data_IF_629566024591
#
_entry.id   IF_629566024591
#
_cell.length_a   1.000
_cell.length_b   1.000
_cell.length_c   1.000
_cell.angle_alpha   90.00
_cell.angle_beta   90.00
_cell.angle_gamma   90.00
#
_symmetry.space_group_name_H-M   'P 1'
#
loop_
_entity.id
_entity.type
_entity.pdbx_description
1 polymer ?
#
# COMPACT_ATOMS: atom_id res chain seq x y z
N UNK A 1 17.86 0.62 13.99
CA UNK A 1 18.05 -0.40 13.45
C UNK A 1 17.55 -2.42 13.53
N UNK A 2 17.56 -2.37 14.16
CA UNK A 2 17.29 -3.84 15.06
C UNK A 2 15.55 -4.13 15.05
N UNK A 3 15.17 -3.83 14.95
CA UNK A 3 13.77 -4.00 15.09
C UNK A 3 13.21 -4.65 13.60
N UNK A 4 14.02 -3.90 12.64
CA UNK A 4 13.30 -3.71 10.87
C UNK A 4 14.31 -5.27 10.79
N UNK A 5 14.91 -5.50 11.11
CA UNK A 5 16.12 -6.54 10.75
C UNK A 5 15.35 -8.30 11.56
N UNK A 6 14.99 -7.87 12.58
CA UNK A 6 14.22 -8.92 13.50
C UNK A 6 13.12 -9.45 12.90
N UNK A 7 12.11 -8.41 12.37
CA UNK A 7 11.30 -8.98 11.65
C UNK A 7 11.00 -9.32 10.12
N UNK A 8 12.29 -8.96 9.89
CA UNK A 8 12.80 -9.33 8.29
C UNK A 8 13.02 -10.79 8.79
N UNK A 9 13.67 -11.15 9.78
CA UNK A 9 14.37 -12.95 9.65
C UNK A 9 13.21 -13.63 10.34
N UNK A 10 12.77 -12.84 11.34
CA UNK A 10 11.24 -14.15 11.50
C UNK A 10 10.39 -14.15 10.50
N UNK A 11 10.31 -12.95 9.35
CA UNK A 11 9.73 -13.61 8.30
C UNK A 11 9.93 -14.66 7.56
N UNK A 12 11.13 -14.83 7.16
CA UNK A 12 11.94 -15.18 6.43
C UNK A 12 12.32 -17.02 6.79
N UNK A 13 12.25 -16.62 7.99
CA UNK A 13 12.20 -18.41 8.64
C UNK A 13 10.88 -18.58 8.98
N UNK A 14 9.83 -17.98 8.73
CA UNK A 14 8.13 -18.42 8.51
C UNK A 14 8.40 -19.30 7.51
N UNK A 15 9.05 -18.54 6.03
CA UNK A 15 9.01 -18.94 4.92
C UNK A 15 9.88 -20.36 4.38
N UNK A 16 11.02 -20.26 4.82
CA UNK A 16 12.23 -21.38 4.99
C UNK A 16 11.32 -22.52 5.78
N UNK A 17 10.62 -22.61 6.99
CA UNK A 17 9.81 -23.59 7.42
C UNK A 17 9.37 -24.05 6.66
N UNK A 18 7.81 -23.20 5.86
CA UNK A 18 6.99 -23.71 5.16
C UNK A 18 7.51 -25.00 3.82
N UNK A 19 9.31 -24.28 3.07
CA UNK A 19 9.85 -24.55 2.41
C UNK A 19 10.11 -25.56 2.52
N UNK A 20 10.81 -26.23 3.74
CA UNK A 20 11.80 -27.96 4.45
C UNK A 20 11.21 -28.37 4.02
N UNK A 21 9.72 -28.97 3.78
CA UNK A 21 8.74 -29.90 3.60
C UNK A 21 8.49 -29.91 1.95
N UNK A 22 8.66 -28.61 1.07
CA UNK A 22 8.32 -28.81 0.20
C UNK A 22 9.63 -29.67 -1.30
N UNK A 23 9.38 -29.57 -2.34
CA UNK A 23 9.99 -29.43 -3.63
C UNK A 23 11.58 -28.89 -3.28
N UNK A 24 12.91 -29.36 -3.27
CA UNK A 24 14.28 -28.56 -3.75
C UNK A 24 14.18 -27.12 -4.89
N UNK A 25 13.02 -27.43 -6.02
CA UNK A 25 13.42 -26.77 -6.84
C UNK A 25 12.93 -25.52 -6.20
N UNK A 26 11.48 -25.69 -5.05
CA UNK A 26 10.99 -24.27 -4.89
C UNK A 26 11.74 -23.32 -3.85
N UNK A 27 12.93 -24.22 -2.78
CA UNK A 27 14.00 -23.93 -1.80
C UNK A 27 14.39 -22.99 -3.22
N UNK A 28 15.51 -23.52 -3.77
CA UNK A 28 16.44 -23.20 -4.72
C UNK A 28 15.44 -21.92 -5.71
N UNK A 29 14.46 -21.85 -6.09
CA UNK A 29 13.65 -20.43 -6.30
C UNK A 29 13.40 -19.42 -5.41
N UNK A 30 13.26 -19.82 -4.55
CA UNK A 30 13.19 -18.95 -3.36
C UNK A 30 14.81 -18.27 -3.31
N UNK A 31 15.70 -18.86 -3.43
CA UNK A 31 16.77 -18.02 -3.12
C UNK A 31 17.61 -17.03 -4.79
N UNK A 32 16.63 -17.66 -5.76
CA UNK A 32 17.15 -17.45 -6.85
C UNK A 32 16.58 -15.75 -7.08
N UNK A 33 15.31 -15.90 -6.36
CA UNK A 33 14.26 -14.52 -6.50
C UNK A 33 15.20 -13.45 -5.29
N UNK A 34 15.76 -14.06 -4.57
CA UNK A 34 16.56 -13.08 -3.25
C UNK A 34 17.71 -12.42 -4.16
N UNK A 35 18.40 -13.61 -5.20
CA UNK A 35 19.57 -13.03 -5.96
C UNK A 35 19.04 -12.02 -7.06
N UNK A 36 17.54 -12.28 -7.46
CA UNK A 36 16.67 -10.92 -7.96
C UNK A 36 16.40 -9.37 -6.97
N UNK A 37 16.54 -9.38 -6.00
CA UNK A 37 16.71 -8.48 -4.85
C UNK A 37 14.96 -8.32 -4.51
N UNK A 38 14.13 -9.48 -4.93
CA UNK A 38 13.10 -9.16 -4.53
C UNK A 38 12.80 -9.06 -3.07
N UNK A 39 11.87 -8.22 -3.07
CA UNK A 39 10.71 -8.19 -1.51
C UNK A 39 10.32 -9.25 -0.70
N UNK A 40 11.17 -9.73 0.22
CA UNK A 40 10.37 -10.72 1.54
C UNK A 40 8.77 -10.83 1.44
N UNK A 41 8.06 -9.88 1.19
CA UNK A 41 6.50 -9.85 0.98
C UNK A 41 6.56 -10.24 -0.73
N UNK A 42 6.82 -9.88 -1.78
CA UNK A 42 6.83 -10.74 -3.22
C UNK A 42 7.32 -12.03 -3.22
N UNK A 43 8.42 -12.29 -2.37
CA UNK A 43 8.83 -13.91 -2.48
C UNK A 43 7.86 -14.32 -1.57
N UNK A 44 7.51 -14.24 -0.66
CA UNK A 44 6.14 -15.01 0.31
C UNK A 44 4.47 -15.30 -0.57
N UNK A 45 4.28 -14.32 -0.85
CA UNK A 45 3.44 -14.50 -2.07
C UNK A 45 3.72 -15.03 -3.43
N UNK A 46 4.47 -15.00 -3.79
CA UNK A 46 4.70 -16.07 -5.23
C UNK A 46 5.26 -17.37 -4.59
N UNK A 47 5.76 -17.96 -3.45
CA UNK A 47 5.60 -19.29 -3.11
C UNK A 47 4.19 -19.87 -2.85
N UNK A 48 3.92 -18.54 -2.22
CA UNK A 48 2.34 -19.28 -1.55
C UNK A 48 1.47 -19.28 -3.11
N UNK A 49 1.96 -18.80 -3.65
CA UNK A 49 0.92 -18.93 -5.26
C UNK A 49 0.86 -20.26 -5.82
N UNK A 50 2.61 -20.50 -6.10
CA UNK A 50 2.89 -21.47 -6.22
C UNK A 50 2.85 -22.69 -5.77
N UNK A 51 2.77 -22.70 -4.70
CA UNK A 51 2.39 -23.76 -3.51
C UNK A 51 0.75 -23.94 -3.68
N UNK A 52 -0.01 -23.54 -4.15
CA UNK A 52 -1.38 -23.36 -3.93
C UNK A 52 -1.78 -24.55 -5.17
N UNK A 53 -0.86 -23.79 -6.44
CA UNK A 53 -1.23 -23.98 -7.76
C UNK A 53 -0.38 -25.73 -7.50
N UNK A 54 0.83 -25.69 -6.86
CA UNK A 54 1.06 -27.48 -7.14
C UNK A 54 0.03 -28.15 -6.39
N UNK A 55 -0.31 -27.91 -5.30
CA UNK A 55 -1.09 -29.06 -4.45
C UNK A 55 -2.25 -28.85 -5.24
N UNK A 56 -2.67 -27.89 -6.24
CA UNK A 56 -3.90 -27.95 -6.60
C UNK A 56 -3.74 -29.39 -8.17
N UNK A 57 -3.08 -28.88 -8.50
CA UNK A 57 -2.55 -29.74 -9.77
C UNK A 57 -2.15 -31.26 -9.09
N UNK A 58 -1.36 -31.55 -8.27
CA UNK A 58 -1.23 -32.72 -7.88
C UNK A 58 -0.40 -33.98 -8.73
N UNK A 59 0.28 -32.95 -9.46
CA UNK A 59 1.35 -33.60 -10.17
C UNK A 59 2.69 -33.47 -10.19
N UNK A 60 3.56 -34.47 -10.73
CA UNK A 60 4.93 -34.32 -11.16
C UNK A 60 5.41 -32.72 -11.89
N UNK A 61 6.42 -32.23 -11.54
CA UNK A 61 7.08 -31.02 -12.18
C UNK A 61 6.85 -31.26 -14.03
N UNK A 62 7.81 -32.28 -14.10
CA UNK A 62 7.44 -33.03 -15.52
C UNK A 62 6.27 -33.04 -16.10
N UNK A 63 5.69 -33.28 -15.99
CA UNK A 63 4.24 -33.88 -16.25
C UNK A 63 3.42 -32.75 -15.57
N UNK A 64 3.31 -31.58 -15.52
CA UNK A 64 2.64 -30.29 -15.88
C UNK A 64 2.49 -30.05 -17.16
N UNK A 65 1.70 -29.21 -17.60
CA UNK A 65 1.38 -28.90 -19.25
C UNK A 65 0.63 -27.12 -18.94
N UNK A 66 0.84 -26.73 -20.14
CA UNK A 66 0.06 -25.28 -20.28
C UNK A 66 -1.18 -25.60 -20.04
N UNK A 67 -1.99 -26.59 -20.29
CA UNK A 67 -3.32 -26.80 -19.95
C UNK A 67 -3.78 -26.91 -18.58
N UNK A 68 -3.03 -27.18 -17.78
CA UNK A 68 -3.38 -27.10 -16.35
C UNK A 68 -3.13 -26.60 -16.08
N UNK A 69 -2.01 -25.05 -15.86
CA UNK A 69 -1.90 -23.81 -15.93
C UNK A 69 -2.93 -22.82 -16.18
N UNK A 70 -3.48 -23.26 -17.38
CA UNK A 70 -5.17 -22.43 -18.18
C UNK A 70 -5.82 -22.99 -17.29
N UNK A 71 -6.19 -23.97 -16.43
CA UNK A 71 -8.03 -24.47 -16.38
C UNK A 71 -7.34 -23.72 -15.16
N UNK A 72 -6.14 -23.61 -14.01
CA UNK A 72 -6.07 -23.26 -12.89
C UNK A 72 -6.47 -21.93 -12.89
N UNK A 73 -6.16 -20.97 -13.84
CA UNK A 73 -6.15 -19.74 -14.24
C UNK A 73 -7.93 -19.40 -14.07
N UNK A 74 -8.31 -20.41 -14.95
CA UNK A 74 -10.11 -20.31 -15.21
C UNK A 74 -10.83 -20.35 -13.80
N UNK A 75 -9.81 -21.52 -13.04
CA UNK A 75 -10.82 -21.82 -12.00
C UNK A 75 -10.77 -20.80 -10.77
N UNK A 76 -9.70 -20.22 -10.77
CA UNK A 76 -9.48 -18.49 -9.93
C UNK A 76 -10.51 -17.83 -10.63
N UNK A 77 -10.10 -17.65 -11.92
CA UNK A 77 -11.57 -16.69 -12.44
C UNK A 77 -13.02 -16.96 -11.93
N UNK A 78 -12.99 -17.95 -11.62
CA UNK A 78 -14.76 -18.51 -11.76
C UNK A 78 -14.68 -18.06 -10.07
N UNK A 79 -14.04 -18.22 -9.26
CA UNK A 79 -14.01 -18.00 -8.09
C UNK A 79 -13.79 -16.87 -6.98
N UNK A 80 -14.41 -15.34 -8.66
CA UNK A 80 -14.53 -14.52 -8.26
C UNK A 80 -13.33 -13.57 -7.75
N UNK A 81 -12.30 -14.36 -7.78
CA UNK A 81 -10.99 -13.43 -7.29
C UNK A 81 -10.53 -12.43 -8.22
N UNK A 82 -10.35 -10.76 -7.66
CA UNK A 82 -9.92 -9.76 -8.86
C UNK A 82 -8.60 -9.78 -9.85
N UNK A 83 -9.06 -9.19 -11.13
CA UNK A 83 -8.38 -9.73 -12.40
C UNK A 83 -6.84 -9.42 -11.77
N UNK A 84 -6.37 -8.47 -11.10
CA UNK A 84 -5.18 -8.18 -10.43
C UNK A 84 -4.71 -9.58 -10.08
N UNK A 85 -5.32 -9.89 -9.20
CA UNK A 85 -4.96 -11.80 -8.26
C UNK A 85 -4.77 -12.71 -9.21
N UNK A 86 -5.31 -12.56 -10.44
CA UNK A 86 -4.94 -13.30 -11.82
C UNK A 86 -3.64 -13.30 -11.93
N UNK A 87 -3.49 -12.15 -12.31
CA UNK A 87 -2.17 -11.28 -13.32
C UNK A 87 -0.90 -11.68 -12.45
N UNK A 88 -1.28 -11.49 -11.27
CA UNK A 88 -0.28 -11.79 -9.98
C UNK A 88 0.44 -13.18 -10.23
N UNK A 89 -0.56 -14.15 -9.66
CA UNK A 89 -0.57 -15.53 -9.90
C UNK A 89 0.28 -16.01 -11.13
N UNK A 90 -0.41 -15.66 -12.22
CA UNK A 90 0.03 -15.90 -13.40
C UNK A 90 1.67 -15.93 -13.46
N UNK A 91 2.19 -14.28 -12.81
CA UNK A 91 3.95 -13.84 -12.89
C UNK A 91 4.40 -14.65 -12.28
N UNK A 92 3.69 -15.33 -11.04
CA UNK A 92 4.49 -15.72 -9.85
C UNK A 92 4.68 -17.86 -10.81
N UNK A 93 4.17 -17.92 -11.42
CA UNK A 93 4.07 -19.21 -12.28
C UNK A 93 4.70 -18.99 -13.22
N UNK A 94 4.61 -18.07 -14.05
CA UNK A 94 5.75 -17.61 -14.92
C UNK A 94 7.46 -17.23 -14.58
N UNK A 95 7.57 -16.58 -13.26
CA UNK A 95 8.94 -16.54 -12.81
C UNK A 95 9.54 -18.00 -12.23
N UNK A 96 8.38 -19.02 -11.46
CA UNK A 96 8.83 -20.41 -11.17
C UNK A 96 9.58 -21.41 -12.90
N UNK A 97 8.13 -21.33 -13.72
CA UNK A 97 8.46 -22.30 -14.53
C UNK A 97 9.67 -22.02 -15.48
N UNK A 98 9.66 -20.36 -15.72
CA UNK A 98 10.44 -20.15 -16.11
C UNK A 98 12.41 -20.24 -15.99
N UNK A 99 12.79 -20.04 -14.10
CA UNK A 99 13.68 -20.08 -13.59
C UNK A 99 13.71 -22.07 -13.93
N UNK A 100 13.17 -23.21 -13.77
CA UNK A 100 13.00 -24.02 -13.91
C UNK A 100 13.49 -24.81 -15.34
N UNK A 101 13.19 -23.92 -16.38
CA UNK A 101 13.78 -23.75 -17.31
C UNK A 101 14.95 -23.86 -17.36
N UNK A 102 15.23 -22.59 -17.30
CA UNK A 102 16.57 -22.04 -17.38
C UNK A 102 17.51 -23.28 -16.68
N UNK A 103 17.34 -23.35 -15.36
CA UNK A 103 18.07 -24.80 -14.92
C UNK A 103 18.48 -25.91 -15.46
N UNK A 104 17.64 -26.19 -16.76
CA UNK A 104 17.52 -27.60 -16.96
C UNK A 104 16.74 -29.14 -16.67
N UNK A 105 15.75 -28.10 -15.85
CA UNK A 105 14.71 -29.33 -14.62
C UNK A 105 13.50 -29.57 -15.50
N UNK A 106 13.33 -29.03 -16.04
CA UNK A 106 12.15 -29.44 -17.07
C UNK A 106 12.65 -28.83 -18.77
N UNK A 107 12.32 -29.51 -19.83
CA UNK A 107 12.72 -29.37 -20.81
C UNK A 107 12.04 -28.03 -22.27
N UNK A 108 10.94 -28.07 -21.60
CA UNK A 108 10.01 -26.76 -22.10
C UNK A 108 9.55 -25.81 -21.22
N UNK A 109 9.85 -24.76 -21.62
CA UNK A 109 8.72 -23.67 -21.08
C UNK A 109 7.43 -23.46 -21.04
N UNK A 110 6.55 -24.17 -20.26
CA UNK A 110 5.28 -23.84 -20.73
C UNK A 110 4.13 -22.68 -20.52
N UNK A 111 5.21 -21.78 -20.31
CA UNK A 111 4.64 -20.56 -19.89
C UNK A 111 4.12 -19.50 -20.94
N UNK A 112 5.30 -20.23 -22.37
CA UNK A 112 5.12 -19.49 -23.63
C UNK A 112 3.45 -19.25 -24.58
N UNK A 113 2.91 -21.10 -24.03
CA UNK A 113 1.99 -21.15 -24.10
C UNK A 113 0.54 -20.89 -22.95
N UNK A 114 0.32 -20.08 -22.34
CA UNK A 114 0.02 -19.46 -21.58
C UNK A 114 -0.29 -18.24 -21.49
N UNK A 115 -1.58 -17.59 -22.17
CA UNK A 115 -1.73 -16.31 -22.26
C UNK A 115 -1.61 -15.27 -20.74
N UNK A 116 -1.15 -14.23 -20.88
CA UNK A 116 -1.17 -13.17 -19.35
C UNK A 116 -3.36 -12.92 -19.54
N UNK A 117 -3.44 -13.56 -18.10
CA UNK A 117 -4.92 -12.76 -18.09
C UNK A 117 -4.88 -11.02 -18.51
N UNK A 118 -5.95 -10.66 -18.74
CA UNK A 118 -6.48 -9.15 -19.60
C UNK A 118 -6.42 -8.63 -18.28
N UNK A 119 -5.90 -7.67 -17.93
CA UNK A 119 -6.40 -6.58 -17.13
C UNK A 119 -7.76 -5.87 -17.66
N UNK A 120 -8.86 -5.81 -16.96
CA UNK A 120 -9.93 -4.63 -16.93
C UNK A 120 -9.41 -3.62 -17.42
N UNK A 121 -9.77 -2.42 -18.46
CA UNK A 121 -8.96 -0.90 -17.93
C UNK A 121 -9.77 -0.31 -16.94
N UNK A 122 -8.96 0.50 -16.24
CA UNK A 122 -9.08 0.83 -14.81
C UNK A 122 -9.75 2.03 -15.18
N UNK A 123 -10.76 2.34 -16.09
CA UNK A 123 -11.19 3.80 -16.13
C UNK A 123 -12.88 3.36 -16.04
N UNK A 124 -12.97 2.00 -15.59
CA UNK A 124 -14.21 0.91 -15.51
C UNK A 124 -14.43 1.16 -13.76
N UNK A 125 -13.45 1.70 -13.31
CA UNK A 125 -13.23 1.41 -11.70
C UNK A 125 -13.48 3.05 -11.12
N UNK A 126 -14.49 3.18 -10.74
CA UNK A 126 -15.13 4.59 -9.89
C UNK A 126 -14.12 4.71 -8.62
N UNK A 127 -13.27 5.86 -8.56
CA UNK A 127 -12.00 5.69 -7.62
C UNK A 127 -12.86 6.53 -6.25
N UNK A 128 -12.75 5.83 -5.42
CA UNK A 128 -13.24 6.08 -4.10
C UNK A 128 -12.62 7.07 -3.42
N UNK A 129 -12.59 8.55 -3.19
CA UNK A 129 -11.73 9.12 -2.49
C UNK A 129 -12.52 9.93 -1.49
N UNK A 130 -12.26 10.92 -0.35
CA UNK A 130 -12.55 11.77 0.47
C UNK A 130 -13.12 13.03 -0.21
N UNK A 131 -13.81 13.43 -0.40
CA UNK A 131 -14.02 15.24 -0.65
C UNK A 131 -13.86 16.12 0.55
N UNK A 132 -13.98 17.23 0.68
CA UNK A 132 -13.52 18.37 1.51
C UNK A 132 -14.17 17.91 2.69
N UNK A 133 -16.18 17.91 2.73
CA UNK A 133 -16.67 17.43 3.78
C UNK A 133 -16.50 16.81 4.53
N UNK A 134 -16.32 15.23 3.56
CA UNK A 134 -16.00 13.86 4.20
C UNK A 134 -14.73 14.08 5.02
N UNK A 135 -13.65 14.63 4.69
CA UNK A 135 -12.35 14.89 5.25
C UNK A 135 -12.99 15.27 6.96
N UNK A 136 -13.66 16.29 6.61
CA UNK A 136 -13.95 17.33 8.03
C UNK A 136 -15.15 16.46 9.12
N UNK A 137 -15.46 15.38 8.07
CA UNK A 137 -16.89 14.48 9.30
C UNK A 137 -15.20 13.09 9.46
N UNK A 138 -14.57 12.75 8.69
CA UNK A 138 -13.38 11.66 9.55
C UNK A 138 -12.59 12.62 10.46
N UNK A 139 -11.95 13.79 10.60
CA UNK A 139 -11.36 14.21 11.91
C UNK A 139 -12.88 14.38 12.38
N UNK A 140 -13.72 14.77 12.63
CA UNK A 140 -14.84 14.53 13.87
C UNK A 140 -15.00 13.28 14.63
N UNK A 141 -14.89 11.91 13.50
CA UNK A 141 -15.11 10.66 13.73
C UNK A 141 -13.98 10.30 15.09
N UNK A 142 -12.76 10.83 14.45
CA UNK A 142 -11.43 10.80 15.81
C UNK A 142 -11.72 11.49 16.96
N UNK A 143 -11.71 13.01 16.42
CA UNK A 143 -12.09 13.46 17.93
C UNK A 143 -13.29 12.81 18.81
N UNK A 144 -14.19 12.82 18.37
CA UNK A 144 -15.72 12.15 19.25
C UNK A 144 -15.33 11.03 19.29
N UNK A 145 -14.74 9.79 18.50
CA UNK A 145 -14.02 8.42 19.20
C UNK A 145 -15.51 7.65 17.91
N UNK A 146 -15.73 6.39 17.85
CA UNK A 146 -16.55 5.63 16.95
C UNK A 146 -16.65 4.19 17.79
N UNK A 147 -18.07 3.79 17.94
CA UNK A 147 -17.95 2.58 18.25
C UNK A 147 -18.85 2.88 19.92
N UNK A 148 -18.68 1.49 20.52
CA UNK A 148 -19.17 1.49 22.16
C UNK A 148 -18.35 2.63 23.26
N UNK A 149 -18.48 3.17 24.50
CA UNK A 149 -17.79 3.60 25.21
C UNK A 149 -16.53 3.06 25.96
N UNK A 150 -16.61 2.21 25.61
CA UNK A 150 -15.35 1.26 26.21
C UNK A 150 -13.93 0.98 24.91
N UNK A 151 -14.60 1.39 23.67
CA UNK A 151 -13.87 1.60 22.12
C UNK A 151 -13.50 3.05 22.37
N UNK A 152 -14.67 3.93 22.91
CA UNK A 152 -14.25 5.20 22.26
C UNK A 152 -13.69 5.79 23.64
N UNK A 153 -13.35 5.24 24.73
CA UNK A 153 -12.79 5.31 26.25
C UNK A 153 -10.66 5.27 25.37
N UNK A 154 -10.56 3.66 25.19
CA UNK A 154 -9.04 3.55 24.19
C UNK A 154 -9.07 4.37 23.37
N UNK A 155 -9.59 4.94 22.37
CA UNK A 155 -9.56 5.80 21.24
C UNK A 155 -8.91 7.19 22.20
N UNK A 156 -9.48 7.58 23.08
CA UNK A 156 -9.46 9.05 23.20
C UNK A 156 -8.04 9.04 24.19
N UNK A 157 -7.37 8.12 24.46
CA UNK A 157 -5.99 7.57 25.01
C UNK A 157 -4.72 8.06 24.03
N UNK A 158 -5.07 8.03 22.67
CA UNK A 158 -4.38 7.82 21.65
C UNK A 158 -5.15 8.73 20.07
N UNK A 159 -5.90 9.93 20.92
CA UNK A 159 -6.61 10.67 20.03
C UNK A 159 -5.49 11.41 19.13
N UNK A 160 -4.44 11.96 19.74
CA UNK A 160 -3.26 12.94 19.24
C UNK A 160 -2.53 12.47 18.06
N UNK A 161 -2.29 11.40 18.86
CA UNK A 161 -1.95 9.70 17.73
C UNK A 161 -2.57 9.56 16.57
N UNK A 162 -3.80 9.37 16.62
CA UNK A 162 -4.69 9.01 15.38
C UNK A 162 -5.24 10.52 14.41
N UNK A 163 -4.88 11.57 15.18
CA UNK A 163 -4.86 12.32 14.29
C UNK A 163 -3.68 13.19 13.76
N UNK A 164 -3.06 12.57 14.24
CA UNK A 164 -1.21 12.68 13.87
C UNK A 164 -1.51 12.16 12.36
N UNK A 165 -2.07 10.70 12.53
CA UNK A 165 -1.48 9.78 11.11
C UNK A 165 -2.67 10.14 9.85
N UNK A 166 -3.77 10.57 10.49
CA UNK A 166 -4.69 10.89 10.29
C UNK A 166 -4.48 12.32 8.88
N UNK A 167 -4.15 13.46 9.45
CA UNK A 167 -3.47 14.49 9.20
C UNK A 167 -2.19 14.20 7.68
N UNK A 168 -1.04 13.29 8.58
CA UNK A 168 -0.59 13.03 7.55
C UNK A 168 -0.51 12.84 6.31
N UNK A 169 -1.56 11.95 6.43
CA UNK A 169 -2.42 10.90 4.84
C UNK A 169 -2.99 12.19 4.08
N UNK A 170 -3.77 13.29 4.90
CA UNK A 170 -4.85 14.55 4.33
C UNK A 170 -3.71 15.24 3.83
N UNK A 171 -2.44 15.75 4.29
CA UNK A 171 -1.49 16.83 3.97
C UNK A 171 -0.43 16.30 3.14
N UNK A 172 -0.32 15.39 3.01
CA UNK A 172 0.90 14.62 2.63
C UNK A 172 0.97 13.86 1.49
N UNK A 173 -0.07 12.94 1.56
CA UNK A 173 -0.29 11.94 0.34
C UNK A 173 0.55 10.85 1.09
N UNK A 174 1.40 10.41 1.73
CA UNK A 174 2.36 9.91 2.66
C UNK A 174 2.08 8.19 2.18
N UNK A 175 2.96 7.03 1.92
CA UNK A 175 2.78 5.65 1.28
C UNK A 175 2.51 5.55 2.93
N UNK A 176 1.24 4.05 3.52
CA UNK A 176 1.50 3.37 4.52
C UNK A 176 2.53 3.18 5.50
N UNK A 177 3.79 2.40 4.67
CA UNK A 177 4.72 2.04 4.44
C UNK A 177 5.53 3.03 5.36
N UNK A 178 5.86 3.97 4.40
CA UNK A 178 6.94 5.42 4.83
C UNK A 178 6.48 6.17 6.02
N UNK A 179 4.97 6.18 6.54
CA UNK A 179 4.31 6.75 7.22
C UNK A 179 5.56 5.73 8.55
N UNK A 180 5.12 4.68 8.72
CA UNK A 180 5.20 3.59 9.51
C UNK A 180 6.53 3.55 10.17
N UNK A 181 7.22 4.11 9.50
CA UNK A 181 9.02 4.21 9.17
C UNK A 181 9.53 5.45 9.33
N UNK A 182 8.86 6.15 9.86
CA UNK A 182 9.29 7.48 10.49
C UNK A 182 9.70 7.72 11.73
N UNK A 183 11.55 7.92 12.12
CA UNK A 183 11.60 8.18 13.59
C UNK A 183 11.19 9.73 14.19
N UNK A 184 11.09 9.88 15.25
CA UNK A 184 10.95 11.20 15.97
C UNK A 184 11.83 12.49 15.51
N UNK A 185 13.36 11.73 15.41
CA UNK A 185 14.51 12.45 14.90
C UNK A 185 14.08 12.27 12.98
N UNK A 186 13.28 12.15 12.90
CA UNK A 186 13.10 12.68 10.91
C UNK A 186 12.08 14.46 11.05
N UNK A 187 11.78 14.54 11.93
CA UNK A 187 10.62 15.80 12.39
C UNK A 187 11.31 16.58 12.45
N UNK A 188 11.56 17.79 11.60
CA UNK A 188 12.30 18.95 12.00
C UNK A 188 11.14 19.79 11.80
N UNK A 189 11.13 20.72 12.93
CA UNK A 189 9.81 21.95 13.26
C UNK A 189 10.69 23.35 12.74
N UNK A 190 11.91 23.32 12.93
CA UNK A 190 12.58 24.84 12.15
C UNK A 190 12.84 24.75 10.59
N UNK A 191 12.99 23.91 10.02
CA UNK A 191 12.43 23.87 8.31
C UNK A 191 11.38 23.59 8.04
N UNK A 192 10.30 22.87 9.12
CA UNK A 192 8.84 22.71 8.74
C UNK A 192 8.97 21.35 7.71
N UNK A 193 9.88 20.46 7.58
CA UNK A 193 9.86 18.92 6.89
C UNK A 193 9.90 17.90 7.61
N UNK A 194 9.43 16.67 7.39
CA UNK A 194 9.40 15.24 7.72
C UNK A 194 10.15 15.03 6.53
N UNK A 195 11.24 14.01 7.17
CA UNK A 195 12.34 13.23 6.32
C UNK A 195 11.62 11.95 6.24
N UNK A 196 11.14 11.29 4.77
CA UNK A 196 10.56 10.13 4.49
C UNK A 196 11.62 9.13 3.92
N UNK A 197 12.08 7.88 4.05
CA UNK A 197 12.96 6.84 3.47
C UNK A 197 11.57 6.09 2.83
N UNK A 198 11.98 5.66 1.22
CA UNK A 198 10.94 4.66 0.56
C UNK A 198 11.78 3.35 0.40
N UNK A 199 10.98 2.68 0.02
CA UNK A 199 11.71 1.16 -0.31
C UNK A 199 12.47 0.88 -0.84
N UNK A 200 13.04 2.03 -1.68
CA UNK A 200 14.28 2.08 -2.76
C UNK A 200 15.58 2.70 -1.54
N UNK A 201 15.10 3.04 -0.37
CA UNK A 201 16.54 4.14 -0.03
C UNK A 201 16.58 5.47 -0.14
N UNK A 202 15.34 5.65 -1.44
CA UNK A 202 15.17 7.14 -1.60
C UNK A 202 14.43 7.93 -0.53
N UNK A 203 15.06 8.62 -0.32
CA UNK A 203 14.54 9.93 0.69
C UNK A 203 14.11 10.86 0.34
N UNK A 204 13.07 11.39 0.66
CA UNK A 204 12.45 12.70 0.27
C UNK A 204 11.80 13.04 1.39
N UNK A 205 11.54 14.64 1.35
CA UNK A 205 11.41 15.63 2.46
C UNK A 205 9.67 15.88 2.38
N UNK A 206 9.12 15.58 2.78
CA UNK A 206 7.57 15.99 3.19
C UNK A 206 7.28 17.40 3.96
N UNK A 207 6.85 18.85 3.49
CA UNK A 207 6.58 19.97 3.72
C UNK A 207 5.27 19.62 5.04
N UNK A 208 5.52 20.46 6.30
CA UNK A 208 4.57 20.83 6.95
C UNK A 208 3.65 22.25 6.91
N UNK A 209 2.58 22.13 6.77
CA UNK A 209 2.06 23.18 7.01
C UNK A 209 1.56 23.68 8.40
N UNK A 210 1.20 25.02 8.90
CA UNK A 210 0.68 24.97 10.22
C UNK A 210 -0.39 24.13 11.09
N UNK A 211 -1.07 23.64 9.98
CA UNK A 211 -2.19 22.54 10.64
C UNK A 211 -1.61 21.41 10.75
N UNK A 212 -0.70 21.12 10.01
CA UNK A 212 0.07 19.72 10.17
C UNK A 212 0.92 19.31 11.68
N UNK A 213 1.82 20.90 11.39
CA UNK A 213 3.05 21.34 12.32
C UNK A 213 1.61 20.93 13.80
N UNK A 214 0.99 21.73 13.53
CA UNK A 214 0.40 21.93 15.30
C UNK A 214 -0.06 20.29 15.66
N UNK A 215 -0.73 19.26 14.91
CA UNK A 215 -0.89 17.80 14.93
C UNK A 215 0.10 17.56 15.65
N UNK A 216 1.40 16.80 14.82
CA UNK A 216 2.36 16.64 15.18
C UNK A 216 3.06 17.49 16.38
N UNK A 217 2.99 18.47 16.87
CA UNK A 217 3.25 18.56 18.21
C UNK A 217 2.36 18.28 19.07
N UNK A 218 1.24 18.53 19.39
CA UNK A 218 0.54 17.81 20.08
C UNK A 218 0.53 16.11 20.47
N UNK A 219 1.10 15.63 19.46
CA UNK A 219 0.83 14.57 19.34
C UNK A 219 2.44 13.71 19.99
N UNK A 220 3.78 14.61 19.81
CA UNK A 220 4.79 14.38 20.19
C UNK A 220 4.88 14.79 21.90
N UNK A 221 4.18 15.79 22.28
CA UNK A 221 4.00 15.97 23.81
C UNK A 221 3.41 14.69 24.39
N UNK A 222 2.63 14.59 23.89
CA UNK A 222 0.78 13.23 24.47
C UNK A 222 1.88 12.39 23.98
N UNK A 223 2.96 11.62 23.18
CA UNK A 223 3.92 10.49 22.97
C UNK A 223 4.83 10.32 24.69
N UNK A 224 5.58 11.75 24.21
CA UNK A 224 6.58 12.02 25.76
C UNK A 224 5.91 11.27 27.19
N UNK A 225 4.47 11.65 27.60
CA UNK A 225 3.81 11.31 28.65
C UNK A 225 3.78 9.82 28.56
N UNK A 226 3.02 9.35 27.18
CA UNK A 226 2.84 7.75 26.74
C UNK A 226 3.78 7.03 27.25
N UNK A 227 5.12 7.25 26.81
CA UNK A 227 6.17 6.35 26.86
C UNK A 227 7.39 6.53 28.45
N UNK A 228 6.92 7.72 29.05
CA UNK A 228 8.06 7.91 30.19
C UNK A 228 9.48 7.92 30.06
N UNK A 229 10.17 7.11 30.43
CA UNK A 229 11.85 6.79 30.40
C UNK A 229 11.96 5.67 28.80
N UNK A 230 11.27 5.29 28.10
CA UNK A 230 11.30 4.24 27.10
C UNK A 230 11.68 4.70 26.14
N UNK A 231 12.47 4.41 25.74
CA UNK A 231 13.83 5.23 24.51
C UNK A 231 13.30 4.37 23.12
N UNK A 232 12.04 4.82 22.35
CA UNK A 232 11.73 4.58 21.55
C UNK A 232 11.78 5.37 20.00
N UNK A 233 12.78 4.96 19.21
CA UNK A 233 12.73 6.05 18.85
C UNK A 233 11.61 6.28 17.55
N UNK A 234 10.54 5.30 17.33
CA UNK A 234 9.92 5.15 16.26
C UNK A 234 8.73 6.78 16.58
N UNK A 235 8.80 7.54 15.23
CA UNK A 235 7.02 8.80 15.43
C UNK A 235 5.82 8.08 16.30
N UNK A 236 5.23 7.05 15.25
CA UNK A 236 4.09 6.15 15.82
C UNK A 236 4.12 4.89 16.84
N UNK A 237 3.90 5.32 18.12
CA UNK A 237 3.57 4.08 18.52
C UNK A 237 2.47 3.42 18.77
N UNK A 238 2.45 2.12 18.93
CA UNK A 238 1.28 1.13 19.15
C UNK A 238 0.97 1.18 20.66
N UNK A 239 -0.29 0.85 20.90
CA UNK A 239 -0.57 0.59 22.12
C UNK A 239 -0.23 -0.31 22.84
N UNK A 240 1.55 -0.92 22.70
CA UNK A 240 1.81 -1.87 23.35
C UNK A 240 4.01 -1.49 23.47
N UNK A 241 3.64 -0.11 23.25
CA UNK A 241 4.91 0.96 23.12
C UNK A 241 5.88 0.46 22.38
N UNK A 242 5.41 0.25 21.19
CA UNK A 242 6.65 -0.45 20.10
C UNK A 242 6.19 0.21 18.70
N UNK A 243 7.03 0.39 17.54
CA UNK A 243 6.74 1.10 16.52
C UNK A 243 5.46 0.41 16.22
N UNK A 244 4.39 1.61 15.28
CA UNK A 244 3.16 1.03 15.09
C UNK A 244 2.89 0.26 14.05
N UNK A 245 2.58 -0.69 13.40
CA UNK A 245 2.30 -1.55 12.21
C UNK A 245 1.78 -1.09 10.87
N UNK A 246 1.76 -1.45 9.94
CA UNK A 246 0.92 -1.12 8.97
C UNK A 246 -0.55 -1.24 8.89
N UNK A 247 -0.28 -2.84 9.33
CA UNK A 247 -2.03 -3.10 9.61
C UNK A 247 -2.56 -2.53 10.46
N UNK A 248 -2.30 -1.82 11.79
CA UNK A 248 -2.73 -1.30 12.64
C UNK A 248 -3.12 0.00 12.42
N UNK A 249 -2.20 0.66 11.61
CA UNK A 249 -2.44 2.30 10.97
C UNK A 249 -3.93 1.56 10.06
N UNK A 250 -4.28 0.55 9.38
CA UNK A 250 -5.06 0.24 8.32
C UNK A 250 -6.28 -0.29 8.99
N UNK A 251 -6.62 -1.01 10.21
CA UNK A 251 -7.52 -0.95 11.00
C UNK A 251 -8.19 0.66 11.56
N UNK A 252 -7.03 0.99 11.86
CA UNK A 252 -7.29 2.62 12.37
C UNK A 252 -8.42 3.74 11.65
N UNK A 253 -7.94 3.32 10.24
CA UNK A 253 -8.34 4.42 9.02
C UNK A 253 -9.58 3.75 8.54
N UNK A 254 -9.52 2.44 8.64
CA UNK A 254 -10.92 1.61 8.38
C UNK A 254 -12.02 1.85 9.27
N UNK A 255 -11.45 2.21 10.83
CA UNK A 255 -12.34 2.56 11.92
C UNK A 255 -13.13 3.96 11.58
N UNK A 256 -12.22 5.09 11.56
CA UNK A 256 -12.42 6.36 11.46
C UNK A 256 -13.29 6.38 10.53
N UNK A 257 -13.38 5.68 9.37
CA UNK A 257 -13.98 5.97 7.86
C UNK A 257 -15.57 5.20 8.01
N UNK A 258 -15.00 4.53 8.86
CA UNK A 258 -16.82 3.71 9.03
C UNK A 258 -18.00 4.86 8.93
N UNK A 259 -18.86 4.66 8.22
CA UNK A 259 -20.16 5.47 7.76
C UNK A 259 -19.71 6.84 7.23
N UNK A 260 -19.07 6.82 6.42
CA UNK A 260 -18.33 8.39 5.08
C UNK A 260 -19.04 8.15 3.97
N UNK A 261 -18.38 6.66 3.91
CA UNK A 261 -18.66 5.86 2.57
C UNK A 261 -19.52 4.45 2.63
N UNK A 262 -20.02 3.90 1.90
CA UNK A 262 -20.91 2.75 1.51
C UNK A 262 -19.84 1.28 2.54
N UNK A 263 -18.27 1.58 2.12
CA UNK A 263 -16.87 0.60 2.65
C UNK A 263 -16.60 1.59 3.36
N UNK A 264 -15.87 0.86 4.40
CA UNK A 264 -14.67 1.89 5.22
C UNK A 264 -13.50 1.76 4.07
N UNK A 265 -12.81 2.76 4.26
CA UNK A 265 -11.62 3.05 3.02
C UNK A 265 -10.25 2.46 3.85
N UNK A 266 -9.09 2.60 3.09
CA UNK A 266 -7.67 2.16 3.59
C UNK A 266 -6.91 3.23 3.24
N UNK A 267 -6.06 3.08 3.50
CA UNK A 267 -4.51 4.51 4.22
C UNK A 267 -4.38 4.64 2.41
N UNK A 268 -4.40 3.37 1.46
CA UNK A 268 -4.17 3.87 0.11
C UNK A 268 -5.68 4.91 -0.67
N UNK A 269 -6.68 4.73 -0.15
CA UNK A 269 -7.52 5.61 -0.56
C UNK A 269 -7.65 7.09 -0.13
N UNK A 270 -7.07 7.28 1.52
CA UNK A 270 -6.64 8.70 1.83
C UNK A 270 -5.48 9.32 1.24
N UNK A 271 -4.56 8.88 0.53
CA UNK A 271 -3.37 9.00 -0.53
C UNK A 271 -3.95 9.50 -1.73
N UNK A 272 -5.17 8.52 -2.32
CA UNK A 272 -6.03 8.53 -3.34
C UNK A 272 -6.97 10.19 -2.93
N UNK A 273 -7.35 10.76 -2.00
CA UNK A 273 -8.29 11.35 -1.68
C UNK A 273 -7.44 12.69 -1.99
N UNK A 274 -6.11 13.16 -0.86
CA UNK A 274 -5.49 13.86 -1.28
C UNK A 274 -4.81 14.26 -2.80
N UNK A 275 -4.53 13.42 -3.70
CA UNK A 275 -4.16 13.87 -5.24
C UNK A 275 -5.33 14.38 -6.01
N UNK A 276 -6.23 13.39 -5.17
CA UNK A 276 -7.74 13.54 -6.33
C UNK A 276 -8.11 15.12 -5.59
N UNK A 277 -7.60 15.70 -4.49
CA UNK A 277 -8.23 17.09 -4.26
C UNK A 277 -7.46 18.20 -4.46
N UNK A 278 -5.81 17.52 -4.58
CA UNK A 278 -4.74 18.64 -4.75
C UNK A 278 -5.07 18.93 -6.33
N UNK A 279 -5.31 17.75 -7.41
CA UNK A 279 -5.46 17.82 -8.81
C UNK A 279 -6.97 18.62 -8.95
N UNK A 280 -7.84 18.72 -8.20
CA UNK A 280 -9.11 19.76 -8.37
C UNK A 280 -9.02 20.97 -7.88
N UNK A 281 -8.24 21.21 -6.94
CA UNK A 281 -7.93 22.33 -6.70
C UNK A 281 -7.05 23.26 -7.84
N UNK A 282 -6.27 22.51 -7.93
CA UNK A 282 -4.83 23.28 -9.15
C UNK A 282 -5.23 22.88 -10.80
N UNK A 283 -5.47 21.85 -11.24
CA UNK A 283 -5.40 21.60 -12.28
C UNK A 283 -4.07 20.99 -12.57
N UNK A 284 -3.00 20.87 -11.64
CA UNK A 284 -1.31 20.68 -12.27
C UNK A 284 -1.49 19.22 -11.76
N UNK A 285 -1.30 18.50 -12.75
CA UNK A 285 -0.88 16.93 -12.65
C UNK A 285 0.82 16.74 -12.09
N UNK A 286 1.81 17.54 -12.59
CA UNK A 286 2.82 17.48 -12.10
C UNK A 286 2.91 17.98 -10.77
N UNK A 287 2.25 19.32 -10.14
CA UNK A 287 2.97 19.28 -8.57
C UNK A 287 1.62 18.28 -7.98
N UNK A 288 0.93 17.74 -8.20
CA UNK A 288 0.32 16.03 -7.55
C UNK A 288 1.43 15.16 -7.83
N UNK A 289 2.12 14.72 -9.10
CA UNK A 289 2.97 13.75 -9.39
C UNK A 289 4.58 14.30 -8.11
N UNK A 290 4.80 15.38 -7.95
CA UNK A 290 5.93 15.46 -7.35
C UNK A 290 5.56 15.81 -5.69
N UNK A 291 4.27 16.15 -5.54
CA UNK A 291 3.77 16.38 -3.98
C UNK A 291 4.21 14.71 -3.42
N UNK A 292 3.27 13.55 -4.52
CA UNK A 292 3.12 12.30 -4.14
C UNK A 292 4.70 11.58 -3.96
N UNK A 293 5.63 12.47 -4.73
CA UNK A 293 6.87 11.60 -4.53
C UNK A 293 6.41 10.17 -5.82
N UNK A 294 6.29 10.61 -6.72
CA UNK A 294 5.64 9.63 -7.93
C UNK A 294 6.86 9.50 -8.74
N UNK A 295 7.86 8.17 -9.09
CA UNK A 295 8.51 8.09 -10.07
C UNK A 295 8.31 7.63 -11.29
N UNK A 296 6.43 7.63 -11.32
CA UNK A 296 6.10 7.41 -12.58
C UNK A 296 4.65 8.18 -12.80
N UNK A 297 4.43 8.87 -13.72
CA UNK A 297 3.50 10.11 -14.61
C UNK A 297 2.28 8.86 -14.54
N UNK A 298 2.07 7.94 -15.12
CA UNK A 298 1.39 6.49 -15.07
C UNK A 298 0.43 6.40 -14.23
N UNK A 299 0.83 6.46 -12.85
CA UNK A 299 -0.14 6.81 -11.70
C UNK A 299 -0.16 7.68 -11.02
N UNK A 300 0.00 9.17 -11.87
CA UNK A 300 -0.51 10.17 -11.30
C UNK A 300 -2.20 10.35 -12.47
N UNK A 301 -1.84 9.84 -13.21
CA UNK A 301 -2.66 9.76 -14.75
C UNK A 301 -3.92 9.24 -14.19
N UNK A 302 -4.04 8.60 -13.38
CA UNK A 302 -5.05 7.65 -12.76
C UNK A 302 -6.02 8.76 -11.96
N UNK A 303 -5.41 9.43 -11.92
CA UNK A 303 -6.41 10.46 -10.69
C UNK A 303 -6.89 11.74 -11.86
N UNK A 304 -6.54 11.45 -12.81
CA UNK A 304 -6.84 12.52 -14.07
C UNK A 304 -8.66 12.25 -14.69
N UNK A 305 -8.36 11.21 -14.95
CA UNK A 305 -9.45 10.13 -15.72
C UNK A 305 -10.68 10.54 -15.33
N UNK A 306 -11.25 10.83 -14.57
CA UNK A 306 -12.54 10.71 -13.64
C UNK A 306 -13.61 12.06 -13.52
N UNK A 307 -13.48 13.03 -14.12
CA UNK A 307 -14.22 13.77 -14.50
C UNK A 307 -14.81 14.14 -16.11
N UNK A 308 -15.66 14.37 -15.91
CA UNK A 308 -16.38 15.12 -16.89
C UNK A 308 -16.80 16.75 -16.75
N UNK A 309 -16.11 17.09 -15.57
CA UNK A 309 -15.74 18.44 -14.81
C UNK A 309 -14.56 18.80 -15.77
N UNK A 310 -13.56 17.96 -15.80
CA UNK A 310 -12.50 18.13 -16.74
C UNK A 310 -13.06 18.95 -18.58
N UNK A 311 -13.95 17.90 -18.75
CA UNK A 311 -13.98 18.62 -20.44
C UNK A 311 -15.23 19.99 -19.93
N UNK A 312 -15.64 19.51 -19.35
CA UNK A 312 -16.75 20.97 -19.17
C UNK A 312 -15.47 22.42 -18.54
N UNK A 313 -14.57 22.13 -17.68
CA UNK A 313 -13.69 23.06 -17.24
C UNK A 313 -12.92 23.71 -18.93
N UNK A 314 -12.47 22.60 -19.57
CA UNK A 314 -11.85 23.13 -20.96
C UNK A 314 -12.59 24.07 -21.96
N UNK A 315 -14.06 23.62 -22.46
CA UNK A 315 -15.14 24.12 -22.89
C UNK A 315 -15.37 25.53 -22.26
N UNK A 316 -15.45 26.18 -20.75
CA UNK A 316 -15.39 27.06 -20.15
C UNK A 316 -13.83 27.85 -20.70
N UNK A 317 -13.19 27.28 -20.08
CA UNK A 317 -11.55 28.38 -20.77
C UNK A 317 -11.62 28.95 -22.15
N UNK A 318 -12.30 27.78 -23.53
CA UNK A 318 -12.20 28.16 -24.55
C UNK A 318 -13.04 29.32 -24.89
N UNK A 319 -14.34 29.02 -24.09
CA UNK A 319 -15.31 29.87 -24.15
C UNK A 319 -14.83 31.43 -23.78
N UNK A 320 -13.89 31.60 -22.49
CA UNK A 320 -13.65 32.63 -21.94
C UNK A 320 -12.46 33.67 -22.83
N UNK A 321 -11.56 32.21 -23.20
CA UNK A 321 -10.24 33.19 -24.36
C UNK A 321 -10.89 33.73 -25.67
N UNK A 322 -11.95 32.52 -26.07
CA UNK A 322 -12.67 33.51 -27.34
C UNK A 322 -14.02 34.10 -27.43
N UNK A 323 -14.60 34.95 -26.23
CA UNK A 323 -15.22 35.73 -26.04
C UNK A 323 -15.19 36.44 -27.03
N UNK A 324 -16.03 37.09 -28.01
CA UNK A 324 -15.69 38.01 -28.77
C UNK A 324 -16.88 38.98 -28.10
#
# INVERSE_FOLDING_TARGET
MTGRLENKLKTEEKILRKLEHCDSNLQEYYYYMDAQGKSHKTKNNYICYILAFLKTINKEINNITSLDVNKYITSLATSEKPQSYLVTVWYALKGYFEFLYNNNIISNNIMNACPRPKRKPSYEVERTFLEPHEIKKLIENVKNGVGNDLSKARQFTYIERDLAIIMMFIHTGIRLTALTEINVEDVDFENETIKVTDKRNKTSNFYMNDTLRAYMSDWLIRRKELLGDSEINALFISNRNSRITANTVSELVKKYTTGIKEKPLTPHKLRASFATNLYNATGDIQLVQQAMNHSNVSTTQLYVQSSDRNKQKAADVMENLFNF
#
